data_IF_269523569575
#
_entry.id   IF_269523569575
#
_cell.length_a   1.000
_cell.length_b   1.000
_cell.length_c   1.000
_cell.angle_alpha   90.00
_cell.angle_beta   90.00
_cell.angle_gamma   90.00
#
_symmetry.space_group_name_H-M   'P 1'
#
loop_
_entity.id
_entity.type
_entity.pdbx_description
1 polymer ?
#
# COMPACT_ATOMS: atom_id res chain seq x y z
N UNK A 1 -72.78 32.95 38.08
CA UNK A 1 -72.01 32.30 38.02
C UNK A 1 -71.58 32.50 36.53
N UNK A 2 -69.81 32.28 36.51
CA UNK A 2 -68.91 32.52 35.36
C UNK A 2 -68.15 31.16 35.38
N UNK A 3 -68.55 30.87 34.01
CA UNK A 3 -67.71 29.73 33.63
C UNK A 3 -66.67 30.00 32.54
N UNK A 4 -65.51 29.55 33.62
CA UNK A 4 -64.52 30.07 32.67
C UNK A 4 -63.30 28.71 32.16
N UNK A 5 -63.64 28.82 30.72
CA UNK A 5 -63.40 27.81 29.67
C UNK A 5 -61.76 28.11 29.85
N UNK A 6 -61.31 27.26 30.02
CA UNK A 6 -59.76 26.46 30.12
C UNK A 6 -59.25 25.68 28.39
N UNK A 7 -59.00 26.19 27.47
CA UNK A 7 -58.52 25.92 26.15
C UNK A 7 -57.21 25.72 26.69
N UNK A 8 -56.71 24.35 26.29
CA UNK A 8 -55.34 23.29 26.28
C UNK A 8 -54.52 24.06 25.10
N UNK A 9 -53.87 24.40 24.88
CA UNK A 9 -52.91 24.42 23.98
C UNK A 9 -52.39 23.53 23.82
N UNK A 10 -52.75 22.43 23.36
CA UNK A 10 -51.05 21.30 22.81
C UNK A 10 -50.65 22.16 21.57
N UNK A 11 -49.19 22.33 22.20
CA UNK A 11 -48.10 22.46 21.16
C UNK A 11 -47.45 21.32 20.46
N UNK A 12 -47.94 21.13 19.70
CA UNK A 12 -47.06 19.51 18.76
C UNK A 12 -45.35 20.23 18.31
N UNK A 13 -44.65 19.61 18.93
CA UNK A 13 -43.48 19.71 18.91
C UNK A 13 -43.03 18.87 17.83
N UNK A 14 -43.11 18.99 16.30
CA UNK A 14 -42.27 18.46 15.50
C UNK A 14 -41.08 18.76 15.20
N UNK A 15 -40.38 17.38 16.16
CA UNK A 15 -38.99 17.19 15.81
C UNK A 15 -38.92 17.30 14.09
N UNK A 16 -37.89 17.99 14.02
CA UNK A 16 -36.96 18.32 12.90
C UNK A 16 -36.23 17.29 13.03
N UNK A 17 -36.23 15.54 12.98
CA UNK A 17 -35.28 14.36 12.67
C UNK A 17 -34.62 14.91 11.40
N UNK A 18 -33.34 15.38 12.20
CA UNK A 18 -32.23 15.35 11.07
C UNK A 18 -32.37 14.04 10.47
N UNK A 19 -32.62 13.35 9.16
CA UNK A 19 -32.15 12.60 8.92
C UNK A 19 -30.52 12.15 8.57
N UNK A 20 -30.09 11.88 9.85
CA UNK A 20 -28.88 11.48 9.76
C UNK A 20 -28.69 10.05 9.23
N UNK A 21 -27.91 10.00 7.90
CA UNK A 21 -27.89 9.27 6.71
C UNK A 21 -26.43 7.87 7.29
N UNK A 22 -27.03 7.09 7.72
CA UNK A 22 -26.23 5.85 8.29
C UNK A 22 -24.54 6.13 7.87
N UNK A 23 -24.03 6.03 8.64
CA UNK A 23 -22.40 6.23 8.37
C UNK A 23 -22.09 4.91 7.46
N UNK A 24 -21.19 5.40 6.31
CA UNK A 24 -21.36 4.17 4.99
C UNK A 24 -20.25 3.34 5.16
N UNK A 25 -20.23 2.40 4.80
CA UNK A 25 -19.00 0.99 4.97
C UNK A 25 -17.90 1.02 4.14
N UNK A 26 -16.64 1.00 4.19
CA UNK A 26 -15.66 0.72 3.28
C UNK A 26 -14.71 -0.54 3.50
N UNK A 27 -14.39 -1.47 2.18
CA UNK A 27 -13.80 -2.35 1.97
C UNK A 27 -12.77 -1.49 1.28
N UNK A 28 -11.07 -1.67 1.43
CA UNK A 28 -10.43 -1.65 0.68
C UNK A 28 -9.59 -2.69 0.55
N UNK A 29 -9.44 -3.43 -0.66
CA UNK A 29 -8.83 -4.41 -1.45
C UNK A 29 -7.22 -4.20 -1.71
N UNK A 30 -6.49 -4.58 -1.90
CA UNK A 30 -5.59 -4.59 -2.10
C UNK A 30 -4.83 -5.99 -2.91
N UNK A 31 -4.47 -5.87 -4.37
CA UNK A 31 -3.82 -6.92 -5.36
C UNK A 31 -2.49 -6.95 -5.40
N UNK A 32 -1.52 -7.27 -4.46
CA UNK A 32 -0.38 -7.07 -4.55
C UNK A 32 0.53 -7.00 -6.26
N UNK A 33 1.07 -5.71 -6.39
CA UNK A 33 2.02 -5.85 -7.57
C UNK A 33 0.73 -5.60 -8.71
N UNK A 34 -0.05 -5.45 -8.73
CA UNK A 34 -0.96 -5.40 -9.84
C UNK A 34 -0.63 -3.95 -10.42
N UNK A 35 0.02 -4.07 -11.55
CA UNK A 35 0.30 -3.01 -12.21
C UNK A 35 -1.00 -2.35 -13.23
N UNK A 36 -0.87 -1.02 -13.52
CA UNK A 36 -1.70 -0.21 -13.82
C UNK A 36 -2.21 -0.83 -15.36
N UNK A 37 -1.14 -1.22 -15.86
CA UNK A 37 -2.02 -1.66 -17.52
C UNK A 37 -2.35 -3.47 -17.86
N UNK A 38 -2.31 -4.31 -16.59
CA UNK A 38 -2.77 -5.25 -16.56
C UNK A 38 -4.02 -5.70 -17.15
N UNK A 39 -4.96 -4.68 -16.33
CA UNK A 39 -6.34 -4.77 -17.20
C UNK A 39 -6.69 -4.73 -18.54
N UNK A 40 -5.76 -4.23 -19.41
CA UNK A 40 -5.92 -4.55 -20.68
C UNK A 40 -4.88 -5.74 -21.59
N UNK A 41 -4.13 -6.30 -20.67
CA UNK A 41 -3.57 -7.58 -21.24
C UNK A 41 -4.23 -8.19 -21.37
N UNK A 42 -5.58 -7.97 -20.66
CA UNK A 42 -6.55 -9.32 -20.49
C UNK A 42 -7.89 -9.15 -20.54
N UNK A 43 -8.80 -10.38 -20.80
CA UNK A 43 -10.14 -9.94 -20.45
C UNK A 43 -10.17 -10.27 -19.41
N UNK A 44 -10.57 -8.61 -18.35
CA UNK A 44 -10.82 -8.61 -17.26
C UNK A 44 -12.14 -8.36 -17.03
N UNK A 45 -13.64 -9.10 -16.97
CA UNK A 45 -14.89 -7.97 -17.40
C UNK A 45 -15.46 -7.43 -15.85
N UNK A 46 -14.52 -7.91 -14.67
CA UNK A 46 -15.23 -7.49 -13.15
C UNK A 46 -14.62 -6.23 -12.73
N UNK A 47 -12.88 -6.29 -13.28
CA UNK A 47 -12.27 -4.75 -13.30
C UNK A 47 -13.29 -3.46 -14.10
N UNK A 48 -13.36 -3.68 -15.57
CA UNK A 48 -13.62 -3.26 -16.88
C UNK A 48 -15.17 -2.60 -16.00
N UNK A 49 -15.83 -3.57 -15.58
CA UNK A 49 -17.45 -3.42 -15.03
C UNK A 49 -17.38 -2.37 -14.23
N UNK A 50 -16.40 -2.24 -13.08
CA UNK A 50 -16.23 -1.64 -12.34
C UNK A 50 -15.86 -0.26 -12.74
N UNK A 51 -14.91 -0.14 -13.69
CA UNK A 51 -13.94 1.54 -13.92
C UNK A 51 -15.51 2.03 -14.59
N UNK A 52 -16.40 1.44 -15.44
CA UNK A 52 -17.86 1.70 -16.17
C UNK A 52 -18.56 2.41 -15.11
N UNK A 53 -19.27 1.60 -13.74
CA UNK A 53 -20.32 1.50 -12.65
C UNK A 53 -19.26 2.28 -11.51
N UNK A 54 -18.10 3.12 -11.97
CA UNK A 54 -17.20 3.98 -10.79
C UNK A 54 -16.56 4.71 -11.35
N UNK A 55 -15.72 4.88 -10.14
CA UNK A 55 -14.35 5.65 -10.26
C UNK A 55 -13.27 5.07 -10.67
N UNK A 56 -12.13 5.37 -11.89
CA UNK A 56 -10.86 4.84 -11.76
C UNK A 56 -9.66 5.68 -11.90
N UNK A 57 -8.45 5.72 -11.85
CA UNK A 57 -7.34 6.27 -12.39
C UNK A 57 -6.71 5.61 -13.21
N UNK A 58 -5.63 6.50 -14.48
CA UNK A 58 -4.92 6.08 -14.97
C UNK A 58 -3.49 5.26 -14.02
N UNK A 59 -4.00 5.10 -12.82
CA UNK A 59 -2.15 4.80 -12.32
C UNK A 59 -2.39 5.24 -10.90
N UNK A 60 -2.49 4.50 -10.20
CA UNK A 60 -2.49 4.91 -8.99
C UNK A 60 -0.21 4.61 -8.36
N UNK A 61 0.54 5.74 -8.08
CA UNK A 61 1.77 6.13 -8.10
C UNK A 61 1.85 5.46 -6.83
N UNK A 62 2.93 5.01 -6.68
CA UNK A 62 3.47 4.35 -5.04
C UNK A 62 4.16 5.44 -4.57
N UNK A 63 4.50 5.67 -3.19
CA UNK A 63 5.62 6.34 -2.83
C UNK A 63 7.16 5.46 -3.06
N UNK A 64 7.91 6.54 -3.35
CA UNK A 64 9.36 5.75 -3.45
C UNK A 64 9.88 4.97 -2.48
N UNK A 65 10.41 3.80 -1.83
CA UNK A 65 10.47 3.27 -2.99
C UNK A 65 9.37 3.05 -3.07
N UNK A 66 8.94 2.03 -4.21
CA UNK A 66 7.58 1.45 -4.48
C UNK A 66 8.13 -0.12 -4.18
N UNK A 67 7.63 0.03 -2.97
CA UNK A 67 7.84 -1.60 -2.61
C UNK A 67 6.65 -1.75 -1.29
N UNK A 68 6.42 -3.47 -1.17
CA UNK A 68 5.28 -3.56 -0.53
C UNK A 68 4.90 -2.86 0.65
N UNK A 69 5.88 -3.42 1.55
CA UNK A 69 5.84 -2.63 3.04
C UNK A 69 5.34 -1.00 2.90
N UNK A 70 6.09 -0.68 2.86
CA UNK A 70 5.91 1.01 2.83
C UNK A 70 5.09 1.56 2.04
N UNK A 71 4.29 0.98 0.90
CA UNK A 71 3.58 1.19 0.52
C UNK A 71 1.65 1.01 0.80
N UNK A 72 1.97 -0.47 1.49
CA UNK A 72 0.58 -0.63 1.99
C UNK A 72 0.33 0.68 2.98
N UNK A 73 1.85 0.70 4.29
CA UNK A 73 1.47 1.10 5.03
C UNK A 73 1.35 2.77 4.70
N UNK A 74 1.87 3.64 3.40
CA UNK A 74 1.26 4.53 3.11
C UNK A 74 -0.16 5.07 2.67
N UNK A 75 -0.64 3.82 1.92
CA UNK A 75 -2.21 3.79 1.96
C UNK A 75 -2.75 4.03 3.24
N UNK A 76 -2.54 3.30 4.45
CA UNK A 76 -3.75 3.30 5.22
C UNK A 76 -3.26 4.52 6.38
N UNK A 77 -1.95 5.47 6.28
CA UNK A 77 -1.86 6.42 7.16
C UNK A 77 -1.71 7.83 6.17
N UNK A 78 -1.81 7.58 5.49
CA UNK A 78 -1.63 9.24 4.42
C UNK A 78 -0.32 9.51 4.45
N UNK A 79 1.02 8.79 5.04
CA UNK A 79 2.13 9.56 4.99
C UNK A 79 2.80 9.20 4.18
N UNK A 80 3.95 10.01 3.58
CA UNK A 80 5.61 9.06 3.32
C UNK A 80 5.49 8.15 4.09
N UNK A 81 7.01 7.54 3.07
CA UNK A 81 7.86 6.43 4.18
C UNK A 81 8.66 7.15 5.15
N UNK A 82 9.26 7.77 4.74
CA UNK A 82 9.64 9.05 5.80
C UNK A 82 9.31 9.37 6.54
N UNK A 83 8.25 9.70 6.24
CA UNK A 83 7.37 10.25 7.91
C UNK A 83 6.83 9.33 8.86
N UNK A 84 6.40 8.18 8.24
CA UNK A 84 5.59 7.06 8.67
C UNK A 84 6.59 6.06 9.48
N UNK A 85 8.11 6.45 8.55
CA UNK A 85 9.19 5.67 9.17
C UNK A 85 9.62 3.51 8.80
N UNK A 86 8.58 3.34 7.86
CA UNK A 86 8.43 2.17 7.32
C UNK A 86 9.41 2.41 5.84
N UNK A 87 10.73 2.13 5.74
CA UNK A 87 11.30 2.78 4.55
C UNK A 87 11.40 2.01 3.80
N UNK A 88 11.64 0.77 3.96
CA UNK A 88 12.12 -0.66 3.06
C UNK A 88 11.44 -1.75 3.35
N UNK A 89 11.36 -2.41 2.75
CA UNK A 89 10.64 -4.19 3.12
C UNK A 89 12.06 -4.80 4.00
N UNK A 90 13.51 -4.08 3.81
CA UNK A 90 14.28 -4.23 4.69
C UNK A 90 15.44 -2.84 4.91
N UNK A 91 15.68 -2.76 5.87
CA UNK A 91 16.68 -1.45 6.46
C UNK A 91 16.85 -1.76 7.63
N UNK A 92 18.01 -0.89 7.74
CA UNK A 92 19.12 -0.52 9.09
C UNK A 92 18.55 -0.09 10.16
N UNK A 93 18.36 0.25 11.22
CA UNK A 93 17.62 1.10 12.22
C UNK A 93 19.20 1.61 13.31
N UNK A 94 19.40 2.70 13.04
CA UNK A 94 20.73 3.48 13.43
C UNK A 94 20.52 3.62 14.95
N UNK A 95 19.05 4.03 15.26
CA UNK A 95 18.65 4.09 16.84
C UNK A 95 18.55 2.68 18.09
N UNK A 96 17.98 1.66 16.81
CA UNK A 96 17.84 0.47 17.80
C UNK A 96 19.07 -0.44 17.37
N UNK A 97 20.06 -0.08 16.26
CA UNK A 97 21.20 -1.00 15.90
C UNK A 97 21.13 -2.06 15.35
N UNK A 98 19.96 -2.10 14.78
CA UNK A 98 19.14 -3.65 14.28
C UNK A 98 18.41 -3.50 13.02
N UNK A 99 18.71 -4.74 12.19
CA UNK A 99 18.28 -4.96 11.06
C UNK A 99 16.31 -4.91 11.24
N UNK A 100 15.80 -4.41 10.08
CA UNK A 100 14.34 -4.65 10.02
C UNK A 100 14.18 -5.20 8.70
N UNK A 101 13.60 -6.95 8.82
CA UNK A 101 13.34 -7.58 7.39
C UNK A 101 11.89 -7.94 7.66
N UNK A 102 11.20 -7.81 6.08
CA UNK A 102 9.17 -8.02 6.50
C UNK A 102 9.36 -9.34 6.70
N UNK A 103 10.38 -9.86 6.57
CA UNK A 103 10.29 -11.86 6.86
C UNK A 103 10.80 -12.37 8.49
N UNK A 104 11.14 -11.08 9.05
CA UNK A 104 10.89 -10.70 10.98
C UNK A 104 9.64 -11.17 11.19
N UNK A 105 9.36 -11.70 11.91
CA UNK A 105 7.95 -11.71 12.17
C UNK A 105 8.20 -10.41 13.77
N UNK A 106 8.59 -10.45 14.72
CA UNK A 106 9.34 -10.00 15.66
C UNK A 106 9.22 -8.27 15.16
N UNK A 107 10.00 -8.12 14.33
CA UNK A 107 10.19 -6.70 13.59
C UNK A 107 8.73 -6.71 13.13
N UNK A 108 7.95 -6.85 12.64
CA UNK A 108 6.59 -6.68 11.72
C UNK A 108 5.55 -6.40 12.27
N UNK A 109 6.08 -6.54 13.76
CA UNK A 109 4.71 -6.61 14.69
C UNK A 109 5.22 -5.50 15.91
N UNK A 110 6.67 -4.70 15.44
CA UNK A 110 7.13 -4.27 16.39
C UNK A 110 6.52 -2.42 16.53
N UNK A 111 5.52 -2.35 17.26
CA UNK A 111 5.35 -0.71 16.69
C UNK A 111 5.69 0.19 16.58
N UNK A 112 7.40 0.35 16.79
CA UNK A 112 8.11 1.15 16.85
C UNK A 112 9.01 1.61 15.23
N UNK A 113 8.14 0.89 14.57
CA UNK A 113 8.73 0.73 13.11
C UNK A 113 7.53 1.47 12.42
N UNK A 114 5.82 1.75 13.00
CA UNK A 114 5.05 2.21 12.29
C UNK A 114 4.71 3.45 13.38
N UNK A 115 5.16 4.94 12.91
CA UNK A 115 4.65 5.74 12.48
C UNK A 115 3.27 6.58 12.53
N UNK A 116 2.78 7.45 12.35
CA UNK A 116 0.97 8.09 12.08
C UNK A 116 0.25 7.13 12.64
N UNK A 117 -0.66 7.48 12.24
CA UNK A 117 -2.51 6.92 12.84
C UNK A 117 -2.94 6.50 11.26
N UNK A 118 -3.35 4.92 11.34
CA UNK A 118 -3.67 4.40 10.44
C UNK A 118 -4.98 4.27 10.61
N UNK A 119 -6.07 4.10 9.48
CA UNK A 119 -7.22 4.10 9.24
C UNK A 119 -8.01 3.48 10.31
N UNK A 120 -7.65 2.50 10.63
CA UNK A 120 -8.26 1.90 11.32
C UNK A 120 -8.11 2.62 13.31
N UNK A 121 -6.79 3.09 13.32
CA UNK A 121 -7.01 3.81 14.39
C UNK A 121 -7.42 4.46 14.60
N UNK A 122 -8.05 5.58 13.41
CA UNK A 122 -8.78 6.78 13.07
C UNK A 122 -9.85 6.31 13.43
N UNK A 123 -10.56 4.87 12.58
CA UNK A 123 -11.90 4.62 12.70
C UNK A 123 -12.03 4.74 14.50
N UNK A 124 -11.56 3.88 14.75
CA UNK A 124 -11.56 3.84 16.78
C UNK A 124 -11.49 4.55 17.79
N UNK A 125 -11.44 5.80 17.13
CA UNK A 125 -10.83 6.94 17.93
C UNK A 125 -12.08 7.90 17.97
N UNK A 126 -13.08 7.64 16.36
CA UNK A 126 -14.13 8.11 16.11
C UNK A 126 -15.60 7.07 16.50
N UNK A 127 -15.22 6.08 17.65
CA UNK A 127 -16.12 5.11 17.88
C UNK A 127 -16.53 4.11 16.62
N UNK A 128 -15.90 3.96 15.43
CA UNK A 128 -16.30 2.83 14.30
C UNK A 128 -15.41 1.97 14.25
N UNK A 129 -16.02 0.84 14.55
CA UNK A 129 -15.03 -0.83 14.43
C UNK A 129 -14.49 -0.63 12.86
N UNK A 130 -13.17 -1.42 13.20
CA UNK A 130 -12.59 -1.96 12.32
C UNK A 130 -12.38 -3.32 12.06
N UNK A 131 -11.99 -3.56 10.75
CA UNK A 131 -11.56 -5.25 10.52
C UNK A 131 -10.52 -5.09 9.11
N UNK A 132 -9.64 -6.20 9.83
CA UNK A 132 -8.44 -6.10 8.49
C UNK A 132 -8.08 -8.31 8.41
N UNK A 133 -8.52 -8.39 7.31
CA UNK A 133 -7.97 -9.74 6.50
C UNK A 133 -6.49 -9.18 6.12
N UNK A 134 -5.54 -9.13 6.97
CA UNK A 134 -4.10 -8.63 6.14
C UNK A 134 -3.95 -7.81 5.96
N UNK A 135 -3.12 -6.94 6.26
CA UNK A 135 -3.07 -5.92 5.98
C UNK A 135 -1.41 -5.34 6.72
N UNK A 136 -0.50 -4.54 5.93
CA UNK A 136 0.64 -4.14 6.34
C UNK A 136 0.33 -3.28 7.77
N UNK A 137 1.08 -3.52 9.30
CA UNK A 137 0.77 -2.72 10.35
C UNK A 137 -0.43 -3.14 10.85
N UNK A 138 -1.33 -4.16 10.43
CA UNK A 138 -2.66 -4.47 11.03
C UNK A 138 -2.24 -5.40 12.14
N UNK A 139 -1.10 -6.18 12.78
CA UNK A 139 -0.52 -7.20 13.66
C UNK A 139 0.09 -6.49 14.52
N UNK A 140 0.26 -5.09 14.93
CA UNK A 140 1.28 -5.05 15.59
C UNK A 140 1.02 -5.16 17.41
N UNK A 141 2.04 -5.47 18.43
CA UNK A 141 1.84 -6.00 19.27
C UNK A 141 1.12 -5.25 20.02
N UNK A 142 0.82 -3.89 20.07
CA UNK A 142 -0.29 -3.17 20.99
C UNK A 142 -1.61 -3.01 20.48
N UNK A 143 -2.24 -3.52 21.47
CA UNK A 143 -3.70 -3.62 20.98
C UNK A 143 -4.38 -2.24 20.69
N UNK A 144 -4.50 -1.60 20.82
CA UNK A 144 -5.07 -0.17 21.35
C UNK A 144 -4.23 0.42 19.23
N UNK A 145 -2.62 -0.40 18.70
CA UNK A 145 -2.90 0.22 17.72
C UNK A 145 -3.41 -0.90 16.28
N UNK A 146 -4.18 -1.78 16.48
CA UNK A 146 -5.14 -2.49 15.87
C UNK A 146 -5.83 -2.26 15.50
N UNK A 147 -6.77 -2.95 14.26
CA UNK A 147 -8.30 -3.20 13.86
C UNK A 147 -8.66 -4.29 15.25
N UNK A 148 -10.01 -3.69 15.56
CA UNK A 148 -10.93 -4.81 16.23
C UNK A 148 -11.24 -6.03 15.93
N UNK A 149 -11.31 -6.55 14.75
CA UNK A 149 -11.22 -7.66 14.12
C UNK A 149 -9.75 -7.50 13.53
N UNK A 150 -9.16 -8.56 13.08
CA UNK A 150 -7.82 -8.80 12.33
C UNK A 150 -7.63 -10.83 12.42
N UNK A 151 -6.77 -11.05 11.43
CA UNK A 151 -6.37 -12.22 11.15
C UNK A 151 -4.26 -11.99 10.85
N UNK A 152 -4.00 -12.25 12.01
CA UNK A 152 -2.47 -12.58 11.39
C UNK A 152 -2.28 -13.23 10.04
N UNK A 153 -0.96 -12.59 9.29
CA UNK A 153 -0.69 -12.64 8.00
C UNK A 153 -0.38 -14.22 7.98
N UNK A 154 -1.31 -15.02 7.32
CA UNK A 154 -0.74 -16.59 7.04
C UNK A 154 -1.57 -16.81 5.43
N UNK A 155 -0.39 -17.12 4.44
CA UNK A 155 -0.40 -16.94 3.09
C UNK A 155 -1.41 -18.47 2.97
N UNK A 156 -1.26 -19.72 3.61
CA UNK A 156 -2.03 -20.61 3.47
C UNK A 156 -3.38 -20.64 3.33
N UNK A 157 -4.13 -19.37 4.00
CA UNK A 157 -5.60 -19.49 3.77
C UNK A 157 -6.04 -19.11 2.54
N UNK A 158 -6.82 -19.55 2.08
CA UNK A 158 -7.44 -19.43 0.75
C UNK A 158 -8.05 -18.15 0.57
N UNK A 159 -7.97 -17.59 -0.75
CA UNK A 159 -8.58 -15.92 -1.05
C UNK A 159 -10.18 -15.94 -0.83
N UNK A 160 -10.43 -17.07 -0.97
CA UNK A 160 -12.09 -17.77 -1.19
C UNK A 160 -12.42 -17.19 0.61
N UNK A 161 -11.70 -17.87 1.29
CA UNK A 161 -12.37 -17.75 2.78
C UNK A 161 -11.61 -16.36 3.17
N UNK A 162 -11.10 -15.64 2.89
CA UNK A 162 -10.56 -13.79 3.12
C UNK A 162 -11.97 -13.08 2.79
N UNK A 163 -12.38 -13.91 1.40
CA UNK A 163 -13.55 -12.84 1.38
C UNK A 163 -15.07 -13.16 1.86
N UNK A 164 -15.14 -14.76 2.38
CA UNK A 164 -15.83 -15.20 3.08
C UNK A 164 -16.04 -14.29 4.75
N UNK A 165 -14.98 -14.22 4.67
CA UNK A 165 -15.06 -13.67 6.57
C UNK A 165 -15.36 -12.15 6.25
N UNK A 166 -15.00 -11.53 5.19
CA UNK A 166 -15.77 -9.86 5.32
C UNK A 166 -17.15 -9.90 5.18
N UNK A 167 -17.22 -10.97 4.18
CA UNK A 167 -18.93 -10.84 4.27
C UNK A 167 -19.69 -11.26 5.83
N UNK A 168 -18.99 -12.41 6.23
CA UNK A 168 -19.63 -11.86 7.82
C UNK A 168 -19.29 -11.13 8.25
N UNK A 169 -18.49 -10.48 8.32
CA UNK A 169 -18.37 -9.56 9.42
C UNK A 169 -19.28 -8.08 8.53
N UNK A 170 -19.53 -8.18 7.32
CA UNK A 170 -20.44 -6.92 7.01
C UNK A 170 -21.81 -7.00 7.26
N UNK A 171 -22.44 -8.74 8.25
CA UNK A 171 -23.38 -9.38 8.31
C UNK A 171 -23.66 -8.98 10.08
N UNK A 172 -22.59 -9.06 10.66
CA UNK A 172 -22.89 -8.44 11.98
C UNK A 172 -23.22 -7.67 12.55
N UNK A 173 -24.50 -7.58 13.79
CA UNK A 173 -24.93 -6.56 14.23
C UNK A 173 -24.33 -5.61 14.13
N UNK A 174 -25.32 -4.56 14.12
CA UNK A 174 -24.68 -2.92 13.71
C UNK A 174 -23.77 -2.75 15.01
N UNK A 175 -24.04 -2.73 16.10
CA UNK A 175 -23.08 -2.29 17.43
C UNK A 175 -21.71 -3.33 17.11
N UNK A 176 -21.69 -4.27 16.58
CA UNK A 176 -20.18 -4.99 16.12
C UNK A 176 -19.85 -5.04 15.09
N UNK A 177 -20.60 -4.24 13.62
CA UNK A 177 -20.28 -4.48 12.20
C UNK A 177 -19.04 -3.33 11.97
N UNK A 178 -17.78 -3.91 11.18
CA UNK A 178 -16.83 -2.84 10.79
C UNK A 178 -17.12 -2.28 9.88
N UNK A 179 -17.24 -0.23 10.13
CA UNK A 179 -16.98 0.44 9.09
C UNK A 179 -16.18 0.46 7.91
N UNK A 180 -14.80 -0.10 8.34
CA UNK A 180 -13.64 -0.09 7.50
C UNK A 180 -12.99 -1.33 7.65
N UNK A 181 -13.13 -2.53 6.58
CA UNK A 181 -12.09 -3.51 6.63
C UNK A 181 -11.29 -3.28 5.42
N UNK A 182 -10.11 -3.74 5.61
CA UNK A 182 -8.90 -4.08 4.48
C UNK A 182 -9.02 -5.37 4.00
N UNK A 183 -8.74 -6.07 2.94
CA UNK A 183 -8.75 -7.52 2.41
C UNK A 183 -7.67 -7.35 1.30
N UNK A 184 -6.23 -8.35 1.52
CA UNK A 184 -5.29 -8.52 0.66
C UNK A 184 -5.14 -9.68 -0.18
N UNK A 185 -4.55 -9.66 -1.13
CA UNK A 185 -4.34 -10.93 -1.87
C UNK A 185 -3.02 -10.42 -2.28
N UNK A 186 -2.09 -11.73 -2.16
CA UNK A 186 -0.91 -11.50 -2.40
C UNK A 186 -0.12 -11.96 -4.52
N UNK A 187 -1.58 -12.30 -5.05
CA UNK A 187 -1.53 -12.36 -6.38
C UNK A 187 -1.80 -10.73 -6.92
N UNK A 188 -1.18 -10.53 -8.43
CA UNK A 188 -0.23 -11.65 -8.66
C UNK A 188 1.08 -10.76 -8.85
N UNK A 189 1.77 -10.35 -7.83
CA UNK A 189 3.08 -9.92 -7.54
C UNK A 189 4.17 -11.23 -7.54
N UNK A 190 3.32 -12.36 -6.72
CA UNK A 190 4.00 -13.76 -6.85
C UNK A 190 4.45 -14.25 -8.50
N UNK A 191 3.70 -13.82 -9.45
CA UNK A 191 3.70 -14.81 -10.68
C UNK A 191 4.94 -13.73 -11.22
N UNK A 192 4.61 -12.29 -11.33
CA UNK A 192 5.61 -11.18 -11.28
C UNK A 192 6.92 -11.35 -10.95
N UNK A 193 7.29 -11.85 -10.20
CA UNK A 193 8.29 -11.85 -10.00
C UNK A 193 9.29 -13.01 -9.96
N UNK A 194 8.29 -13.99 -10.22
CA UNK A 194 8.77 -15.64 -10.93
C UNK A 194 8.82 -15.73 -12.46
N UNK A 195 7.87 -14.86 -12.96
CA UNK A 195 7.82 -15.21 -14.47
C UNK A 195 7.92 -13.63 -15.26
N UNK A 196 7.99 -13.25 -14.92
CA UNK A 196 7.78 -11.81 -15.69
C UNK A 196 6.40 -11.35 -15.29
N UNK A 197 6.46 -9.61 -15.39
CA UNK A 197 4.54 -9.25 -16.01
C UNK A 197 4.47 -9.36 -17.23
N UNK A 198 5.00 -9.91 -17.87
CA UNK A 198 4.37 -10.11 -19.36
C UNK A 198 3.76 -11.82 -19.76
N UNK A 199 4.24 -12.42 -18.85
CA UNK A 199 4.30 -14.17 -18.71
C UNK A 199 2.93 -14.48 -18.65
N UNK A 200 2.10 -15.86 -19.02
CA UNK A 200 1.61 -16.44 -19.52
C UNK A 200 0.98 -16.43 -17.93
N UNK A 201 1.82 -16.96 -16.80
CA UNK A 201 1.39 -17.38 -15.37
C UNK A 201 0.93 -15.80 -14.83
N UNK A 202 1.57 -14.92 -14.98
CA UNK A 202 0.78 -13.70 -14.69
C UNK A 202 0.08 -13.48 -15.41
N UNK A 203 -0.72 -13.59 -16.41
CA UNK A 203 -1.86 -13.43 -17.04
C UNK A 203 -2.57 -14.29 -16.42
N UNK A 204 -2.48 -15.45 -16.08
CA UNK A 204 -3.76 -16.13 -15.21
C UNK A 204 -3.53 -15.69 -13.92
N UNK A 205 -2.79 -15.18 -13.25
CA UNK A 205 -3.04 -14.20 -12.13
C UNK A 205 -3.96 -13.45 -12.21
N UNK A 206 -3.85 -12.29 -13.36
CA UNK A 206 -4.55 -11.58 -13.03
C UNK A 206 -6.29 -11.82 -13.08
N UNK A 207 -5.95 -12.58 -14.38
CA UNK A 207 -7.72 -13.48 -14.29
C UNK A 207 -8.64 -13.92 -12.81
N UNK A 208 -7.59 -14.20 -12.67
CA UNK A 208 -8.01 -14.78 -10.76
C UNK A 208 -8.33 -13.99 -10.21
N UNK A 209 -7.45 -12.47 -10.17
CA UNK A 209 -8.03 -11.49 -9.42
C UNK A 209 -9.10 -10.78 -9.99
N UNK A 210 -9.09 -10.72 -10.88
CA UNK A 210 -10.66 -10.71 -11.66
C UNK A 210 -11.72 -11.29 -11.56
N UNK A 211 -11.74 -12.65 -10.88
CA UNK A 211 -12.56 -13.80 -10.87
C UNK A 211 -12.76 -13.50 -9.10
N UNK A 212 -11.95 -13.29 -8.34
CA UNK A 212 -12.41 -12.62 -6.94
C UNK A 212 -12.73 -11.39 -6.83
N UNK A 213 -12.15 -10.46 -7.36
CA UNK A 213 -12.99 -9.13 -7.48
C UNK A 213 -14.23 -9.22 -7.75
N UNK A 214 -15.11 -10.23 -9.19
CA UNK A 214 -16.38 -10.24 -9.29
C UNK A 214 -17.07 -10.98 -8.26
N UNK A 215 -16.26 -12.10 -7.69
CA UNK A 215 -17.22 -12.69 -6.40
C UNK A 215 -17.37 -12.21 -5.12
N UNK A 216 -16.56 -10.85 -4.97
CA UNK A 216 -16.41 -10.39 -3.75
C UNK A 216 -17.58 -9.06 -3.81
N UNK A 217 -17.63 -8.77 -4.94
CA UNK A 217 -18.85 -7.35 -5.49
C UNK A 217 -19.99 -7.79 -5.60
N UNK A 218 -20.22 -9.26 -6.23
CA UNK A 218 -21.56 -9.93 -6.08
C UNK A 218 -22.34 -10.22 -4.97
N UNK A 219 -21.35 -10.55 -3.43
CA UNK A 219 -21.27 -10.53 -2.71
C UNK A 219 -21.69 -9.30 -1.49
N UNK A 220 -20.98 -8.72 -1.99
CA UNK A 220 -21.46 -7.43 -1.48
C UNK A 220 -22.62 -6.40 -1.60
N UNK A 221 -23.54 -6.99 -2.77
CA UNK A 221 -24.74 -6.20 -3.68
C UNK A 221 -25.54 -7.02 -3.03
N UNK A 222 -25.59 -8.86 -2.29
CA UNK A 222 -26.70 -8.91 -2.08
C UNK A 222 -27.03 -8.45 -0.25
N UNK A 223 -25.73 -7.74 0.26
CA UNK A 223 -26.18 -6.75 1.62
C UNK A 223 -26.99 -5.71 1.69
N UNK A 224 -27.71 -4.95 2.45
CA UNK A 224 -28.38 -4.01 1.92
C UNK A 224 -28.02 -3.41 3.27
N UNK A 225 -26.39 -2.87 2.88
CA UNK A 225 -25.58 -1.95 3.46
C UNK A 225 -24.96 -0.82 2.40
N UNK A 226 -24.99 0.71 2.56
CA UNK A 226 -24.32 0.91 1.89
C UNK A 226 -22.51 1.49 1.95
N UNK A 227 -22.40 -0.03 0.82
CA UNK A 227 -20.76 -0.40 1.04
C UNK A 227 -20.44 0.45 -0.20
N UNK A 228 -18.81 1.34 0.60
CA UNK A 228 -18.27 1.75 -0.91
C UNK A 228 -16.56 0.47 -0.74
N UNK A 229 -16.14 0.15 -1.99
CA UNK A 229 -15.54 -0.49 -2.23
C UNK A 229 -14.42 0.14 -3.08
N UNK A 230 -13.03 0.33 -2.36
CA UNK A 230 -11.96 0.52 -3.11
C UNK A 230 -11.35 -0.78 -3.20
N UNK A 231 -10.52 -0.62 -4.84
CA UNK A 231 -9.60 -1.55 -5.15
C UNK A 231 -8.43 -0.78 -5.28
N UNK A 232 -7.10 -1.20 -4.90
CA UNK A 232 -5.51 -0.90 -5.15
C UNK A 232 -4.54 -1.58 -5.38
N UNK A 233 -3.72 -1.32 -5.79
CA UNK A 233 -1.96 -2.12 -5.94
C UNK A 233 -1.03 -1.09 -5.28
N UNK A 234 -0.15 -1.88 -4.40
CA UNK A 234 0.70 -0.80 -3.68
C UNK A 234 1.62 -0.07 -4.47
N UNK A 235 1.99 -1.42 -5.65
CA UNK A 235 3.08 -0.76 -6.83
C UNK A 235 2.87 -1.53 -7.75
N UNK A 236 3.34 -1.55 -9.39
CA UNK A 236 3.28 -1.70 -10.28
C UNK A 236 4.69 -3.45 -10.71
N UNK A 237 5.18 -3.54 -11.51
CA UNK A 237 6.29 -4.52 -11.75
C UNK A 237 6.91 -3.81 -13.16
N UNK A 238 8.18 -4.53 -13.00
CA UNK A 238 9.15 -3.82 -13.96
C UNK A 238 10.13 -5.31 -14.59
N UNK A 239 9.90 -5.56 -15.89
CA UNK A 239 10.64 -6.72 -16.29
C UNK A 239 12.02 -6.72 -16.05
N UNK A 240 12.90 -7.52 -16.04
CA UNK A 240 14.45 -7.96 -15.86
C UNK A 240 14.69 -9.38 -16.87
N UNK A 241 15.79 -9.31 -17.05
CA UNK A 241 16.28 -11.14 -17.81
C UNK A 241 17.18 -10.97 -16.97
N UNK A 242 16.72 -13.12 -16.50
CA UNK A 242 17.78 -13.50 -15.71
C UNK A 242 18.81 -13.96 -16.30
N UNK A 243 20.08 -12.75 -17.17
CA UNK A 243 21.32 -12.51 -17.28
C UNK A 243 22.44 -11.68 -16.69
N UNK A 244 23.73 -12.31 -16.48
CA UNK A 244 24.60 -11.40 -15.83
C UNK A 244 24.86 -10.44 -15.91
N UNK A 245 24.33 -8.89 -17.06
CA UNK A 245 24.36 -8.14 -17.61
C UNK A 245 22.94 -7.00 -16.67
N UNK A 246 22.65 -8.00 -15.89
CA UNK A 246 21.14 -7.31 -15.25
C UNK A 246 21.91 -7.08 -13.51
N UNK A 247 22.33 -7.72 -13.63
CA UNK A 247 22.89 -7.53 -12.38
C UNK A 247 24.47 -6.79 -11.62
N UNK A 248 24.19 -5.83 -10.88
CA UNK A 248 25.08 -5.00 -9.66
C UNK A 248 25.58 -5.58 -8.71
N UNK A 249 26.44 -6.11 -9.03
CA UNK A 249 27.54 -6.91 -7.71
C UNK A 249 27.75 -5.34 -6.81
N UNK A 250 27.47 -6.05 -5.36
CA UNK A 250 28.22 -4.72 -4.37
C UNK A 250 29.75 -5.20 -4.00
N UNK A 251 29.77 -6.46 -3.92
CA UNK A 251 30.90 -6.38 -3.95
C UNK A 251 32.49 -5.57 -4.90
N UNK A 252 31.52 -6.11 -6.27
CA UNK A 252 33.22 -4.92 -7.09
C UNK A 252 32.50 -3.45 -6.74
N UNK A 253 31.48 -3.19 -6.27
CA UNK A 253 31.22 -1.47 -5.83
C UNK A 253 31.61 -0.85 -4.64
N UNK A 254 31.17 -1.60 -3.72
CA UNK A 254 32.26 -1.89 -2.54
C UNK A 254 32.69 -2.24 -1.59
N UNK A 255 33.63 -2.08 -0.85
CA UNK A 255 34.39 -2.95 0.35
C UNK A 255 33.42 -3.88 1.46
N UNK A 256 32.96 -5.02 1.17
CA UNK A 256 32.06 -5.81 1.75
C UNK A 256 32.62 -6.34 2.77
N UNK A 257 34.08 -5.98 3.08
CA UNK A 257 34.73 -6.43 4.16
C UNK A 257 35.11 -5.34 5.05
N UNK A 258 34.30 -4.50 5.11
CA UNK A 258 34.33 -2.95 5.97
C UNK A 258 32.95 -3.11 7.20
N UNK A 259 33.42 -3.96 8.12
CA UNK A 259 32.25 -3.72 9.18
C UNK A 259 32.28 -2.70 9.64
N UNK A 260 32.46 -1.80 9.59
CA UNK A 260 31.92 -0.20 9.98
C UNK A 260 30.73 0.52 8.98
N UNK A 261 30.48 -0.40 7.74
CA UNK A 261 29.80 0.34 7.07
C UNK A 261 28.46 -1.10 7.04
N UNK A 262 27.33 -0.82 7.26
CA UNK A 262 26.22 -1.59 7.79
C UNK A 262 25.35 -1.42 6.19
N UNK A 263 24.51 -2.67 5.60
CA UNK A 263 24.61 -2.92 4.57
C UNK A 263 22.91 -3.77 4.31
N UNK A 264 21.51 -2.95 3.79
CA UNK A 264 20.43 -3.31 3.93
C UNK A 264 20.29 -2.92 2.34
N UNK A 265 20.32 -4.50 1.44
CA UNK A 265 19.88 -4.73 0.05
C UNK A 265 18.61 -5.05 0.25
N UNK A 266 17.72 -4.42 -0.71
CA UNK A 266 16.66 -4.34 -1.36
C UNK A 266 16.24 -4.97 -2.40
N UNK A 267 17.64 -5.02 -3.04
CA UNK A 267 17.57 -5.45 -4.32
C UNK A 267 17.45 -4.10 -5.75
N UNK A 268 16.67 -3.39 -5.71
CA UNK A 268 16.37 -2.06 -6.65
C UNK A 268 16.74 -0.63 -5.63
N UNK A 269 16.93 -0.73 -4.44
CA UNK A 269 17.86 -0.02 -3.99
C UNK A 269 18.77 -0.65 -2.55
N UNK A 270 19.95 0.05 -2.50
CA UNK A 270 20.80 -0.27 -1.46
C UNK A 270 21.09 0.80 -0.39
N UNK A 271 20.54 0.49 0.74
CA UNK A 271 20.92 1.09 2.18
C UNK A 271 22.65 1.22 2.73
N UNK A 272 23.21 2.33 2.30
CA UNK A 272 24.58 1.96 3.14
C UNK A 272 24.65 3.15 4.85
N UNK A 273 25.09 2.65 5.85
CA UNK A 273 25.33 3.21 7.22
C UNK A 273 26.37 3.09 7.61
N UNK A 274 27.15 4.44 7.76
CA UNK A 274 28.41 4.21 7.75
C UNK A 274 28.69 4.86 9.15
N UNK A 275 29.46 4.19 10.23
CA UNK A 275 29.55 4.76 11.40
C UNK A 275 30.38 5.55 11.48
N UNK A 276 31.56 5.98 10.60
CA UNK A 276 32.34 7.23 10.67
C UNK A 276 31.72 8.19 9.44
N UNK A 277 31.08 9.26 10.36
CA UNK A 277 30.47 10.08 9.18
C UNK A 277 31.75 10.78 8.11
N UNK A 278 33.02 11.10 8.36
CA UNK A 278 34.25 11.84 7.85
C UNK A 278 34.41 10.68 6.69
N UNK A 279 34.13 9.61 6.32
CA UNK A 279 34.44 8.74 5.54
C UNK A 279 33.12 8.99 4.62
N UNK A 280 32.05 9.45 4.77
CA UNK A 280 30.56 9.66 3.73
C UNK A 280 31.40 9.91 2.38
N UNK A 281 31.87 10.91 2.22
CA UNK A 281 32.48 11.24 1.14
C UNK A 281 33.10 10.71 0.12
N UNK A 282 34.33 9.90 1.28
CA UNK A 282 35.13 9.34 0.09
C UNK A 282 34.54 7.99 -0.41
N UNK A 283 33.42 7.25 0.63
CA UNK A 283 32.82 5.89 0.19
C UNK A 283 31.70 6.43 -1.17
N UNK A 284 31.34 7.49 -1.06
CA UNK A 284 30.30 8.36 -2.10
C UNK A 284 31.37 8.33 -3.41
N UNK A 285 32.41 9.18 -2.77
CA UNK A 285 33.08 9.14 -4.68
C UNK A 285 33.22 7.85 -5.32
N UNK A 286 34.07 7.01 -4.36
CA UNK A 286 34.48 5.18 -4.41
C UNK A 286 33.21 4.67 -5.33
N UNK A 287 31.51 4.57 -4.59
CA UNK A 287 31.09 4.41 -5.53
C UNK A 287 30.27 4.85 -6.80
N UNK A 288 30.40 6.35 -6.97
CA UNK A 288 29.66 6.80 -7.64
C UNK A 288 30.68 6.88 -9.52
N UNK A 289 32.26 6.50 -8.54
CA UNK A 289 33.02 6.74 -9.90
C UNK A 289 33.34 5.22 -10.87
N UNK A 290 32.27 4.25 -9.98
CA UNK A 290 31.99 2.81 -10.63
C UNK A 290 30.39 2.79 -11.13
N UNK A 291 29.89 3.78 -10.70
CA UNK A 291 28.34 3.73 -11.37
C UNK A 291 28.09 3.87 -12.79
N UNK A 292 27.47 2.78 -13.31
CA UNK A 292 27.04 2.17 -14.77
C UNK A 292 25.41 2.41 -14.72
N UNK A 293 25.00 1.52 -14.37
CA UNK A 293 23.42 0.89 -14.55
C UNK A 293 22.69 1.18 -12.83
N UNK A 294 22.82 2.31 -12.36
CA UNK A 294 22.79 2.68 -10.75
C UNK A 294 23.24 4.34 -10.10
N UNK A 295 22.49 5.00 -9.36
CA UNK A 295 22.56 6.11 -9.08
C UNK A 295 23.30 5.93 -7.53
N UNK A 296 23.51 6.95 -7.03
CA UNK A 296 24.22 7.04 -5.48
C UNK A 296 23.82 8.35 -5.20
N UNK A 297 23.21 8.42 -4.19
CA UNK A 297 22.89 9.89 -3.18
C UNK A 297 23.18 9.93 -2.17
N UNK A 298 24.13 10.92 -1.81
CA UNK A 298 24.01 11.04 -0.27
C UNK A 298 22.24 11.59 0.52
N UNK A 299 22.43 11.20 1.60
CA UNK A 299 20.78 11.87 2.38
C UNK A 299 20.35 13.13 1.67
N UNK A 300 21.13 14.08 1.89
CA UNK A 300 21.13 15.77 2.03
C UNK A 300 20.86 15.75 0.02
N UNK A 301 21.71 14.82 -0.41
CA UNK A 301 20.83 14.70 -2.27
C UNK A 301 19.73 13.75 -2.54
N UNK A 302 18.99 13.82 -1.40
CA UNK A 302 17.86 13.07 -2.34
C UNK A 302 17.13 13.96 -2.78
N UNK A 303 16.07 13.02 -4.15
CA UNK A 303 14.90 14.02 -4.54
C UNK A 303 13.99 14.01 -3.77
N UNK A 304 13.57 15.87 -3.63
CA UNK A 304 12.80 16.69 -2.27
C UNK A 304 11.24 15.65 -3.08
N UNK A 305 11.04 15.26 -3.86
CA UNK A 305 10.03 14.08 -4.39
C UNK A 305 9.65 12.75 -3.41
N UNK A 306 10.73 12.19 -3.15
CA UNK A 306 10.72 11.19 -2.38
C UNK A 306 10.66 11.25 -0.36
N UNK A 307 10.65 12.59 -0.25
CA UNK A 307 10.12 12.79 0.99
C UNK A 307 11.08 11.20 2.05
N UNK A 308 12.28 11.64 1.42
CA UNK A 308 12.38 10.05 2.64
C UNK A 308 14.21 10.51 3.37
N UNK A 309 14.00 11.86 3.75
CA UNK A 309 15.30 12.55 4.41
C UNK A 309 15.27 11.76 6.20
N UNK A 310 15.11 10.40 6.22
CA UNK A 310 15.06 9.91 7.64
C UNK A 310 16.79 9.23 7.56
N UNK A 311 17.43 9.28 9.15
CA UNK A 311 18.21 8.08 9.33
C UNK A 311 18.40 6.91 9.26
N UNK A 312 16.71 6.37 9.00
CA UNK A 312 16.62 4.63 8.94
C UNK A 312 16.77 4.81 6.97
N UNK A 313 17.06 5.82 6.50
CA UNK A 313 17.12 5.70 4.92
C UNK A 313 18.49 5.19 4.50
N UNK A 314 19.47 5.51 5.59
CA UNK A 314 20.87 5.47 5.58
C UNK A 314 21.52 6.54 5.09
N UNK A 315 22.73 7.01 4.97
CA UNK A 315 23.64 7.72 4.63
C UNK A 315 24.27 7.71 3.41
N UNK A 316 23.73 7.17 2.67
CA UNK A 316 24.17 6.81 1.03
C UNK A 316 23.43 5.85 0.85
N UNK A 317 22.23 6.33 -0.67
CA UNK A 317 21.44 5.44 -1.02
C UNK A 317 22.38 5.00 -2.50
N UNK A 318 22.17 3.58 -2.54
CA UNK A 318 22.08 2.97 -4.24
C UNK A 318 20.55 2.72 -5.05
N UNK A 319 20.57 3.20 -6.06
CA UNK A 319 19.25 3.29 -6.67
C UNK A 319 19.69 2.45 -7.72
N UNK A 320 19.10 1.33 -8.21
CA UNK A 320 19.34 0.42 -9.60
C UNK A 320 18.90 1.09 -11.09
N UNK A 321 18.96 1.36 -11.81
CA UNK A 321 18.71 1.78 -13.52
C UNK A 321 16.69 0.72 -13.26
N UNK A 322 15.84 1.22 -13.91
CA UNK A 322 14.98 0.04 -14.29
C UNK A 322 15.79 -1.00 -14.90
N UNK A 323 15.10 -1.76 -15.18
CA UNK A 323 16.44 -3.61 -15.92
C UNK A 323 16.80 -3.78 -15.00
N UNK A 324 17.83 -3.00 -14.13
CA UNK A 324 18.72 -3.69 -13.15
C UNK A 324 18.88 -4.51 -11.77
N UNK A 325 19.21 -5.27 -11.42
CA UNK A 325 19.39 -5.60 -9.75
C UNK A 325 20.20 -5.45 -8.95
N UNK A 326 20.47 -5.12 -7.63
CA UNK A 326 21.49 -5.35 -6.89
C UNK A 326 21.46 -6.46 -6.23
N UNK A 327 22.49 -7.28 -6.23
CA UNK A 327 22.85 -8.74 -5.54
C UNK A 327 24.34 -8.36 -4.65
N UNK A 328 24.49 -9.16 -3.89
CA UNK A 328 25.74 -9.28 -2.68
C UNK A 328 27.10 -9.50 -3.34
N UNK A 329 27.35 -10.99 -3.41
CA UNK A 329 28.47 -11.38 -4.27
C UNK A 329 27.46 -12.42 -5.25
N UNK A 330 26.58 -12.90 -4.74
CA UNK A 330 26.12 -14.29 -5.25
C UNK A 330 24.34 -14.04 -5.36
N UNK A 331 23.90 -14.35 -6.38
CA UNK A 331 22.14 -14.23 -6.59
C UNK A 331 21.71 -14.77 -5.16
N UNK A 332 20.71 -13.95 -5.25
CA UNK A 332 19.98 -14.44 -4.20
C UNK A 332 19.17 -16.13 -4.13
N UNK A 333 18.80 -17.19 -3.54
CA UNK A 333 18.49 -18.37 -3.47
C UNK A 333 17.22 -18.15 -4.48
N UNK A 334 16.45 -17.42 -4.29
CA UNK A 334 15.32 -17.03 -4.52
C UNK A 334 15.83 -16.25 -6.74
N UNK A 335 16.50 -15.82 -7.20
CA UNK A 335 17.20 -15.57 -7.91
C UNK A 335 17.57 -16.46 -8.66
N UNK A 336 18.22 -17.48 -8.15
CA UNK A 336 19.02 -19.06 -8.87
C UNK A 336 18.28 -19.66 -8.88
N UNK A 337 16.74 -20.01 -8.81
CA UNK A 337 15.51 -20.82 -9.27
C UNK A 337 15.20 -20.23 -10.52
N UNK A 338 15.39 -19.23 -11.07
CA UNK A 338 14.75 -18.58 -12.15
C UNK A 338 15.53 -19.25 -13.20
N UNK A 339 15.17 -19.70 -14.75
CA UNK A 339 16.10 -20.13 -15.50
C UNK A 339 16.74 -19.05 -16.18
N UNK A 340 18.30 -19.34 -16.78
CA UNK A 340 18.86 -18.13 -17.59
C UNK A 340 18.18 -17.98 -18.85
N UNK A 341 18.40 -17.00 -18.90
CA UNK A 341 17.82 -15.36 -20.42
C UNK A 341 15.90 -15.77 -20.12
N UNK A 342 15.48 -16.27 -19.16
CA UNK A 342 13.89 -16.08 -18.83
C UNK A 342 13.81 -14.82 -18.21
N UNK A 343 12.38 -14.57 -18.14
CA UNK A 343 11.91 -13.13 -17.99
C UNK A 343 11.71 -13.21 -15.70
N UNK A 344 12.17 -12.50 -15.52
CA UNK A 344 11.10 -12.25 -14.24
C UNK A 344 10.86 -10.91 -13.57
N UNK A 345 10.19 -10.46 -12.85
CA UNK A 345 9.73 -9.17 -12.37
C UNK A 345 10.51 -8.69 -10.89
N UNK A 346 10.81 -7.37 -11.23
CA UNK A 346 11.21 -6.42 -9.88
C UNK A 346 10.42 -5.35 -9.82
N UNK A 347 10.40 -4.71 -8.54
CA UNK A 347 9.81 -3.68 -7.83
C UNK A 347 10.81 -2.95 -6.89
N UNK A 348 10.46 -1.29 -6.86
CA UNK A 348 11.27 -0.58 -6.01
C UNK A 348 11.62 0.43 -6.63
N UNK A 349 11.57 0.73 -8.07
CA UNK A 349 12.37 1.98 -8.58
C UNK A 349 11.43 3.14 -8.17
N UNK A 350 11.97 4.16 -9.00
CA UNK A 350 11.43 5.37 -8.44
C UNK A 350 10.39 5.49 -9.87
N UNK A 351 9.05 5.97 -8.94
CA UNK A 351 7.58 5.78 -10.06
C UNK A 351 7.88 7.15 -10.73
N UNK A 352 8.63 8.40 -10.93
CA UNK A 352 9.12 9.14 -11.26
C UNK A 352 9.82 8.53 -12.70
N UNK A 353 10.60 7.42 -12.88
CA UNK A 353 11.20 7.12 -13.64
C UNK A 353 10.56 6.26 -14.83
N UNK A 354 10.14 5.43 -14.10
CA UNK A 354 9.12 4.26 -15.03
C UNK A 354 7.81 3.89 -14.07
N UNK A 355 7.37 4.24 -15.25
CA UNK A 355 6.17 4.06 -15.31
C UNK A 355 5.28 2.77 -14.85
N UNK A 356 6.10 1.33 -14.80
CA UNK A 356 6.03 0.08 -14.53
C UNK A 356 5.87 0.13 -13.15
N UNK A 357 5.80 0.88 -12.06
CA UNK A 357 5.95 0.54 -11.13
C UNK A 357 4.43 1.60 -10.17
N UNK A 358 3.81 1.93 -11.42
CA UNK A 358 2.19 2.55 -10.95
C UNK A 358 1.59 1.18 -10.75
N UNK A 359 0.65 1.33 -9.60
CA UNK A 359 -0.47 0.43 -9.77
C UNK A 359 -1.55 0.44 -10.03
N UNK A 360 -2.99 0.15 -9.91
CA UNK A 360 -4.26 0.33 -10.06
C UNK A 360 -4.90 1.22 -9.01
N UNK A 361 -5.57 1.87 -9.17
CA UNK A 361 -7.32 2.28 -8.21
C UNK A 361 -8.31 2.42 -8.91
N UNK A 362 -9.51 1.62 -8.15
CA UNK A 362 -10.58 1.87 -8.70
C UNK A 362 -11.45 1.64 -7.56
N UNK A 363 -12.44 2.48 -7.60
CA UNK A 363 -13.96 2.85 -6.60
C UNK A 363 -15.22 2.80 -7.09
N UNK A 364 -16.04 1.65 -5.95
CA UNK A 364 -17.62 2.03 -6.63
C UNK A 364 -18.34 1.93 -5.17
N UNK A 365 -19.50 2.32 -5.51
CA UNK A 365 -20.55 2.61 -4.30
C UNK A 365 -21.21 4.02 -4.40
N UNK A 366 -22.14 3.74 -3.29
CA UNK A 366 -23.13 5.06 -2.92
C UNK A 366 -22.31 6.40 -3.10
N UNK A 367 -21.29 6.12 -2.32
CA UNK A 367 -20.63 7.48 -2.29
C UNK A 367 -19.60 7.65 -3.05
N UNK A 368 -19.51 6.90 -4.20
CA UNK A 368 -18.44 6.95 -5.55
C UNK A 368 -19.16 7.63 -7.08
N UNK A 369 -19.03 8.33 -7.47
CA UNK A 369 -19.54 8.90 -9.13
C UNK A 369 -19.39 7.55 -10.03
N UNK A 370 -20.22 7.45 -10.43
CA UNK A 370 -19.97 6.68 -11.82
C UNK A 370 -19.33 6.88 -13.00
N UNK A 371 -18.55 6.45 -13.59
CA UNK A 371 -17.80 6.83 -14.99
C UNK A 371 -17.12 7.86 -14.93
N UNK A 372 -16.52 7.92 -13.43
CA UNK A 372 -15.12 8.85 -13.53
C UNK A 372 -14.10 8.40 -13.44
N UNK A 373 -13.30 9.22 -14.33
CA UNK A 373 -11.66 8.95 -14.95
C UNK A 373 -10.96 10.01 -14.23
N UNK A 374 -9.96 9.54 -13.23
CA UNK A 374 -8.75 10.86 -12.98
C UNK A 374 -7.54 10.43 -13.61
N UNK A 375 -6.64 11.26 -13.28
CA UNK A 375 -4.94 11.19 -13.95
C UNK A 375 -4.50 10.36 -12.66
N UNK A 376 -2.93 10.27 -13.28
CA UNK A 376 -2.47 9.12 -11.81
C UNK A 376 -2.29 9.77 -10.78
N UNK A 377 -2.51 9.66 -9.55
CA UNK A 377 -2.20 10.40 -8.31
C UNK A 377 -1.38 9.07 -7.38
N UNK A 378 -0.80 10.04 -6.16
CA UNK A 378 0.17 9.15 -5.47
C UNK A 378 -0.69 8.74 -4.55
N UNK A 379 -0.31 7.52 -3.86
CA UNK A 379 -1.43 6.30 -2.99
C UNK A 379 -1.63 7.03 -1.91
N UNK A 380 -0.90 8.16 -1.23
CA UNK A 380 -1.18 8.71 0.02
C UNK A 380 -2.65 9.49 0.46
N UNK A 381 -3.07 9.67 -1.14
CA UNK A 381 -4.26 10.55 -1.31
C UNK A 381 -5.27 9.70 -0.75
N UNK A 382 -5.39 7.78 -0.62
CA UNK A 382 -6.26 6.83 -0.43
C UNK A 382 -6.58 7.09 0.97
N UNK A 383 -6.04 7.42 1.72
CA UNK A 383 -6.24 7.72 3.42
C UNK A 383 -7.04 9.39 3.26
N UNK A 384 -7.27 9.96 3.11
CA UNK A 384 -8.12 11.17 2.91
C UNK A 384 -8.95 11.13 2.39
N UNK A 385 -9.38 9.85 1.26
CA UNK A 385 -10.46 10.09 0.52
C UNK A 385 -11.52 8.96 1.18
N UNK A 386 -10.85 7.84 2.01
CA UNK A 386 -11.53 6.89 2.95
C UNK A 386 -12.13 7.62 3.70
N UNK A 387 -10.99 8.78 4.79
CA UNK A 387 -11.82 9.61 6.09
C UNK A 387 -12.60 10.16 5.70
N UNK A 388 -12.74 11.21 4.49
CA UNK A 388 -13.83 11.49 4.11
C UNK A 388 -15.25 10.56 3.79
N UNK A 389 -15.06 9.60 2.78
CA UNK A 389 -16.27 8.41 2.84
C UNK A 389 -17.19 8.19 3.98
N UNK A 390 -16.06 8.12 5.22
CA UNK A 390 -16.71 7.70 6.28
C UNK A 390 -17.04 9.04 7.75
N UNK A 391 -16.72 10.54 7.03
CA UNK A 391 -17.08 11.54 7.87
C UNK A 391 -15.81 11.91 9.12
N UNK A 392 -15.07 11.29 8.53
CA UNK A 392 -13.90 11.01 10.05
C UNK A 392 -12.78 12.47 9.44
N UNK A 393 -12.18 13.12 10.94
CA UNK A 393 -11.02 14.96 10.51
C UNK A 393 -9.96 13.60 10.58
N UNK A 394 -9.19 14.02 9.60
CA UNK A 394 -8.12 13.57 9.33
C UNK A 394 -6.97 14.58 10.37
N UNK A 395 -5.65 12.95 11.17
CA UNK A 395 -5.15 14.13 11.76
C UNK A 395 -3.82 14.85 10.70
N UNK A 396 -2.78 15.42 10.94
CA UNK A 396 -1.78 15.87 9.85
C UNK A 396 -1.46 14.90 9.10
N UNK A 397 -1.42 14.73 8.16
CA UNK A 397 -0.94 14.14 7.11
C UNK A 397 -0.69 14.37 5.48
N UNK A 398 0.40 13.74 5.13
CA UNK A 398 0.70 14.14 3.74
C UNK A 398 -0.42 14.25 2.15
N UNK A 399 -0.89 13.18 2.14
CA UNK A 399 -2.04 12.83 1.64
C UNK A 399 -3.02 13.93 1.64
N UNK A 400 -3.53 14.52 0.22
CA UNK A 400 -4.34 15.74 0.04
C UNK A 400 -5.69 15.70 -0.51
N UNK A 401 -6.57 15.56 0.57
CA UNK A 401 -8.10 15.52 -0.01
C UNK A 401 -9.13 15.89 -1.02
N UNK A 402 -8.40 17.40 -1.90
CA UNK A 402 -8.91 17.39 -3.21
C UNK A 402 -8.48 17.36 -4.06
N UNK A 403 -7.74 15.87 -3.85
CA UNK A 403 -7.01 15.43 -5.44
C UNK A 403 -8.02 14.05 -5.83
N UNK A 404 -8.49 13.62 -4.68
CA UNK A 404 -10.08 12.84 -5.38
C UNK A 404 -11.23 13.01 -5.00
N UNK A 405 -11.76 14.33 -4.47
CA UNK A 405 -12.91 15.22 -3.99
C UNK A 405 -13.73 14.81 -5.68
N UNK A 406 -13.31 15.54 -6.38
CA UNK A 406 -14.03 15.05 -7.83
C UNK A 406 -14.70 13.81 -7.97
N UNK A 407 -14.23 12.63 -7.53
CA UNK A 407 -14.99 11.02 -7.53
C UNK A 407 -16.32 10.99 -6.51
N UNK A 408 -16.00 12.05 -5.63
CA UNK A 408 -17.18 12.14 -4.58
C UNK A 408 -18.70 12.60 -5.46
N UNK A 409 -19.70 11.46 -4.38
CA UNK A 409 -20.89 12.00 -4.47
C UNK A 409 -21.19 12.59 -3.61
N UNK A 410 -21.42 14.45 -3.87
CA UNK A 410 -22.00 15.22 -2.47
C UNK A 410 -23.45 15.21 -1.56
#
# INVERSE_FOLDING_TARGET
>A
MLRIIIIFLCSVVIGNGANCQPTPYVILVSFDGFRHDYVEQVNAPNFKAIMKQGAHADGLIPCFPSKTFPNHYSIVTGLYPGHHGLVDNTFYDPNRKELYEMKNRKRTTDPYYFGGTPLWKLARQNGLKSASFFWVGSELSQPDLRPDYYFPYDESISDSIRIAQVVQWLKLPESERPHFITLYFSSPDNEGHNFGPSSNETKRAILRSDSLLGILVNNIRQIPLPVNLIVVSDHGMEELREVPETYIFLNEILNRSDATIKVANGGTQCHLYIEDPTRIDSIYSSVKMKAKNYSVYKREEFPKRWHYDTPRAGDLLITANPGYYIVDRERTKWLSQIEPGSAFGAHGYDPAITKNMRGIFYAIGPNIKAGKKVKAFENIHIYPLIASILGLTTPAIDGNPKVLESILVR
#
